data_IF_476699962948
#
_entry.id   IF_476699962948
#
_cell.length_a   1.000
_cell.length_b   1.000
_cell.length_c   1.000
_cell.angle_alpha   90.00
_cell.angle_beta   90.00
_cell.angle_gamma   90.00
#
_symmetry.space_group_name_H-M   'P 1'
#
loop_
_entity.id
_entity.type
_entity.pdbx_description
1 polymer ?
#
# COMPACT_ATOMS: atom_id res chain seq x y z
N UNK A 1 -11.35 -38.04 39.37
CA UNK A 1 -10.57 -38.23 37.99
C UNK A 1 -11.46 -37.12 37.33
N UNK A 2 -12.99 -36.55 37.61
CA UNK A 2 -13.64 -35.88 36.58
C UNK A 2 -13.19 -34.18 36.61
N UNK A 3 -12.87 -34.21 38.00
CA UNK A 3 -12.46 -32.69 38.32
C UNK A 3 -11.04 -32.27 37.11
N UNK A 4 -10.35 -33.19 37.66
CA UNK A 4 -8.91 -33.03 37.44
C UNK A 4 -9.30 -32.66 35.54
N UNK A 5 -9.64 -33.48 34.85
CA UNK A 5 -9.92 -33.61 33.68
C UNK A 5 -11.04 -32.17 32.90
N UNK A 6 -11.50 -31.59 33.99
CA UNK A 6 -12.43 -30.84 33.71
C UNK A 6 -11.74 -29.18 33.71
N UNK A 7 -10.31 -29.12 34.59
CA UNK A 7 -9.55 -27.76 34.86
C UNK A 7 -8.71 -28.16 33.36
N UNK A 8 -8.02 -29.47 32.74
CA UNK A 8 -7.14 -29.39 32.04
C UNK A 8 -7.72 -28.96 30.65
N UNK A 9 -9.29 -28.99 30.45
CA UNK A 9 -10.14 -28.89 29.23
C UNK A 9 -10.21 -26.51 29.74
N UNK A 10 -10.53 -26.83 30.54
CA UNK A 10 -10.67 -25.62 31.19
C UNK A 10 -9.35 -24.63 30.43
N UNK A 11 -8.26 -24.90 31.08
CA UNK A 11 -7.13 -24.07 31.01
C UNK A 11 -6.58 -24.10 29.55
N UNK A 12 -6.62 -25.71 29.16
CA UNK A 12 -6.66 -25.88 27.05
C UNK A 12 -7.68 -24.66 26.45
N UNK A 13 -8.95 -24.43 26.79
CA UNK A 13 -9.67 -23.41 26.41
C UNK A 13 -8.96 -21.88 26.59
N UNK A 14 -8.62 -21.82 27.70
CA UNK A 14 -8.08 -20.39 28.07
C UNK A 14 -6.63 -20.15 27.12
N UNK A 15 -5.81 -21.12 27.39
CA UNK A 15 -4.90 -20.51 26.32
C UNK A 15 -5.01 -20.56 24.77
N UNK A 16 -6.25 -21.47 24.81
CA UNK A 16 -6.39 -21.08 22.98
C UNK A 16 -7.10 -19.67 22.54
N UNK A 17 -7.75 -19.48 23.74
CA UNK A 17 -8.43 -17.60 23.67
C UNK A 17 -7.50 -16.90 23.65
N UNK A 18 -6.30 -17.33 24.26
CA UNK A 18 -5.11 -16.07 24.55
C UNK A 18 -4.00 -16.08 23.22
N UNK A 19 -4.31 -17.25 22.38
CA UNK A 19 -3.38 -17.27 21.62
C UNK A 19 -4.41 -16.67 20.09
N UNK A 20 -5.69 -16.82 20.38
CA UNK A 20 -6.54 -16.17 19.05
C UNK A 20 -6.53 -14.70 19.28
N UNK A 21 -6.47 -14.27 20.61
CA UNK A 21 -6.04 -12.76 20.69
C UNK A 21 -5.00 -12.54 20.63
N UNK A 22 -3.80 -13.17 20.96
CA UNK A 22 -2.63 -12.25 20.78
C UNK A 22 -2.32 -12.46 19.29
N UNK A 23 -2.80 -13.29 18.10
CA UNK A 23 -2.66 -13.62 16.99
C UNK A 23 -3.70 -12.46 16.35
N UNK A 24 -4.43 -12.13 16.97
CA UNK A 24 -5.30 -10.88 16.24
C UNK A 24 -4.70 -9.94 16.75
N UNK A 25 -4.13 -9.68 17.99
CA UNK A 25 -3.44 -8.21 18.08
C UNK A 25 -1.89 -8.35 17.13
N UNK A 26 -1.23 -9.48 17.17
CA UNK A 26 -0.57 -9.25 15.91
C UNK A 26 -0.37 -9.01 14.82
N UNK A 27 -2.01 -9.39 14.08
CA UNK A 27 -2.61 -9.35 12.96
C UNK A 27 -2.87 -7.67 12.77
N UNK A 28 -3.33 -6.98 13.98
CA UNK A 28 -3.48 -5.77 13.83
C UNK A 28 -2.46 -4.78 14.23
N UNK A 29 -0.89 -5.48 14.53
CA UNK A 29 0.09 -4.47 14.54
C UNK A 29 0.96 -4.78 13.76
N UNK A 30 0.35 -5.97 12.64
CA UNK A 30 1.53 -5.93 11.26
C UNK A 30 2.55 -6.80 11.82
N UNK A 31 2.76 -7.05 12.83
CA UNK A 31 3.87 -7.43 13.21
C UNK A 31 4.25 -9.40 13.10
N UNK A 32 3.52 -9.93 12.24
CA UNK A 32 3.63 -10.80 11.57
C UNK A 32 5.29 -11.48 11.36
N UNK A 33 5.77 -12.70 12.14
CA UNK A 33 7.25 -12.86 11.78
C UNK A 33 7.46 -13.41 10.68
N UNK A 34 7.46 -12.83 9.90
CA UNK A 34 8.29 -12.90 8.52
C UNK A 34 9.16 -13.93 8.02
N UNK A 35 8.22 -14.74 7.25
CA UNK A 35 9.36 -16.17 7.02
C UNK A 35 10.61 -15.74 6.45
N UNK A 36 11.56 -16.33 6.39
CA UNK A 36 12.76 -16.75 6.19
C UNK A 36 13.55 -15.07 5.29
N UNK A 37 14.52 -14.76 5.83
CA UNK A 37 15.13 -13.60 5.52
C UNK A 37 14.92 -13.35 4.07
N UNK A 38 13.97 -12.80 2.98
CA UNK A 38 14.07 -13.02 1.59
C UNK A 38 15.62 -12.15 1.13
N UNK A 39 16.24 -12.48 0.41
CA UNK A 39 17.81 -12.37 0.49
C UNK A 39 18.22 -10.78 -0.40
N UNK A 40 17.24 -9.95 -0.69
CA UNK A 40 17.44 -8.52 -0.41
C UNK A 40 16.69 -7.61 -0.06
N UNK A 41 16.72 -7.77 1.58
CA UNK A 41 15.90 -6.84 2.51
C UNK A 41 16.63 -5.11 2.13
N UNK A 42 17.83 -5.62 2.12
CA UNK A 42 18.34 -4.12 1.73
C UNK A 42 17.81 -3.23 1.10
N UNK A 43 18.21 -4.05 -0.26
CA UNK A 43 17.41 -3.13 -1.63
C UNK A 43 15.84 -2.83 -1.78
N UNK A 44 15.21 -3.93 -0.97
CA UNK A 44 13.85 -3.43 -0.37
C UNK A 44 13.45 -2.25 0.52
N UNK A 45 14.25 -2.33 1.27
CA UNK A 45 14.13 -0.94 2.31
C UNK A 45 14.52 -0.16 1.74
N UNK A 46 15.75 0.33 0.76
CA UNK A 46 15.89 1.63 -0.32
C UNK A 46 14.85 1.96 -1.16
N UNK A 47 14.09 0.80 -1.33
CA UNK A 47 13.24 0.82 -2.54
C UNK A 47 11.65 1.94 -1.84
N UNK A 48 11.48 1.18 -0.76
CA UNK A 48 10.38 1.82 0.27
C UNK A 48 10.67 3.31 0.56
N UNK A 49 12.11 3.24 1.19
CA UNK A 49 12.90 5.05 1.66
C UNK A 49 13.08 6.10 0.13
N UNK A 50 13.18 5.03 -1.13
CA UNK A 50 13.00 6.25 -1.68
C UNK A 50 11.27 6.27 -2.31
N UNK A 51 10.63 6.15 -2.31
CA UNK A 51 8.97 6.22 -2.56
C UNK A 51 8.34 6.93 -1.55
N UNK A 52 8.92 6.23 -0.57
CA UNK A 52 8.10 7.57 0.66
C UNK A 52 8.81 9.07 0.58
N UNK A 53 10.13 8.97 0.46
CA UNK A 53 10.64 10.74 0.32
C UNK A 53 9.59 11.35 -0.64
N UNK A 54 9.54 10.71 -2.05
CA UNK A 54 9.04 11.42 -2.88
C UNK A 54 7.42 11.66 -2.73
N UNK A 55 7.09 13.27 -2.69
CA UNK A 55 5.79 13.48 -2.87
C UNK A 55 5.20 14.05 -4.46
N UNK A 56 5.80 13.43 -5.22
CA UNK A 56 5.33 13.93 -6.94
C UNK A 56 5.09 12.06 -7.64
N UNK A 57 4.73 11.16 -6.33
CA UNK A 57 4.47 9.73 -7.15
C UNK A 57 5.08 9.16 -8.07
N UNK A 58 6.60 8.84 -7.56
CA UNK A 58 7.76 8.81 -8.59
C UNK A 58 7.05 6.80 -9.56
N UNK A 59 8.08 7.17 -10.53
CA UNK A 59 7.56 5.66 -11.76
C UNK A 59 8.54 4.83 -10.99
N UNK A 60 8.29 3.63 -11.33
CA UNK A 60 9.38 2.81 -11.57
C UNK A 60 10.71 3.06 -11.89
N UNK A 61 10.92 3.88 -13.21
CA UNK A 61 12.14 4.03 -14.31
C UNK A 61 13.05 5.07 -12.92
N UNK A 62 12.09 6.25 -12.56
CA UNK A 62 12.83 7.35 -11.72
C UNK A 62 13.40 6.44 -10.35
N UNK A 63 12.62 5.66 -9.31
CA UNK A 63 13.03 5.08 -8.29
C UNK A 63 14.09 3.77 -8.72
N UNK A 64 14.42 3.41 -9.81
CA UNK A 64 15.71 2.83 -10.85
C UNK A 64 16.48 3.54 -10.75
N UNK A 65 16.18 4.86 -11.47
CA UNK A 65 17.51 5.94 -12.05
C UNK A 65 18.10 6.19 -10.26
N UNK A 66 17.30 6.34 -9.29
CA UNK A 66 17.87 7.13 -7.88
C UNK A 66 18.27 5.84 -7.27
N UNK A 67 17.76 4.76 -7.36
CA UNK A 67 18.78 3.53 -6.64
C UNK A 67 19.96 2.77 -7.31
N UNK A 68 20.62 3.30 -8.42
CA UNK A 68 21.56 2.88 -9.22
C UNK A 68 22.88 3.53 -8.97
N UNK A 69 22.42 5.34 -8.29
CA UNK A 69 23.78 5.66 -7.34
C UNK A 69 24.29 4.82 -5.77
N UNK A 70 23.29 4.14 -5.42
CA UNK A 70 23.31 3.00 -4.11
C UNK A 70 23.42 1.77 -4.49
N UNK A 71 23.49 1.49 -5.31
CA UNK A 71 23.31 -0.10 -5.58
C UNK A 71 23.48 -0.15 -7.42
N UNK A 72 24.57 -0.04 -8.17
CA UNK A 72 24.70 -0.07 -9.26
C UNK A 72 24.75 -1.01 -9.77
N UNK A 73 24.31 -2.60 -9.33
CA UNK A 73 23.83 -3.92 -9.77
C UNK A 73 22.63 -4.13 -9.95
N UNK A 74 21.38 -3.24 -9.32
CA UNK A 74 19.97 -3.36 -9.36
C UNK A 74 19.54 -2.94 -10.82
N UNK A 75 18.78 -3.70 -11.29
CA UNK A 75 17.80 -4.10 -12.35
C UNK A 75 16.76 -4.08 -12.39
N UNK A 76 16.20 -3.15 -13.38
CA UNK A 76 15.12 -2.62 -13.31
C UNK A 76 13.83 -3.97 -13.25
N UNK A 77 13.94 -4.96 -13.64
CA UNK A 77 12.75 -6.24 -13.03
C UNK A 77 12.70 -6.51 -11.56
N UNK A 78 14.28 -6.04 -11.16
CA UNK A 78 14.28 -6.22 -9.16
C UNK A 78 13.66 -5.60 -8.35
N UNK A 79 13.18 -3.84 -9.21
CA UNK A 79 12.90 -2.78 -8.78
C UNK A 79 11.33 -3.10 -8.43
N UNK A 80 10.44 -3.42 -10.18
CA UNK A 80 9.08 -4.01 -10.33
C UNK A 80 8.70 -4.94 -9.15
N UNK A 81 9.86 -6.28 -8.79
CA UNK A 81 9.27 -7.45 -8.18
C UNK A 81 9.08 -6.47 -6.60
N UNK A 82 9.75 -5.92 -6.46
CA UNK A 82 9.72 -5.75 -5.13
C UNK A 82 8.93 -4.15 -4.94
N UNK A 83 8.52 -3.53 -5.81
CA UNK A 83 7.26 -2.56 -5.58
C UNK A 83 6.05 -3.39 -5.42
N UNK A 84 5.81 -4.04 -6.58
CA UNK A 84 4.78 -5.53 -6.51
C UNK A 84 4.42 -5.35 -5.13
N UNK A 85 5.62 -6.33 -4.17
CA UNK A 85 5.38 -7.01 -2.99
C UNK A 85 5.01 -6.02 -2.39
N UNK A 86 5.79 -4.76 -2.06
CA UNK A 86 5.58 -3.66 -1.16
C UNK A 86 3.91 -3.32 -1.44
N UNK A 87 3.70 -2.97 -2.94
CA UNK A 87 1.96 -3.01 -2.45
C UNK A 87 1.09 -3.89 -2.27
N UNK A 88 1.46 -5.31 -2.31
CA UNK A 88 0.80 -6.57 -1.84
C UNK A 88 0.71 -6.75 -0.44
N UNK A 89 1.59 -6.02 0.31
CA UNK A 89 1.71 -5.84 1.72
C UNK A 89 1.27 -4.47 2.39
N UNK A 90 0.81 -3.81 1.30
CA UNK A 90 0.24 -2.37 2.20
C UNK A 90 0.84 -1.65 2.60
N UNK A 91 2.35 -1.65 2.21
CA UNK A 91 3.50 -0.53 2.42
C UNK A 91 3.68 0.17 1.65
N UNK A 92 3.23 0.37 0.31
CA UNK A 92 2.72 1.72 -0.61
C UNK A 92 2.03 1.13 -1.66
N UNK A 93 1.14 2.28 -1.92
CA UNK A 93 0.09 2.40 -2.98
C UNK A 93 0.70 2.40 -4.61
N UNK A 94 -0.21 1.84 -5.25
CA UNK A 94 0.37 1.84 -6.98
C UNK A 94 -1.32 2.72 -7.39
N UNK A 95 -0.54 3.21 -7.96
CA UNK A 95 -1.41 4.56 -8.36
C UNK A 95 -1.31 4.05 -10.41
N UNK A 96 -2.59 3.41 -10.53
CA UNK A 96 -2.61 3.03 -12.02
C UNK A 96 -3.40 4.71 -12.84
N UNK A 97 -1.98 4.85 -13.97
CA UNK A 97 -2.10 6.17 -14.67
C UNK A 97 -2.60 5.38 -16.28
N UNK A 98 -3.75 6.39 -16.85
CA UNK A 98 -4.14 6.63 -17.96
C UNK A 98 -3.16 6.90 -19.10
N UNK A 99 -2.25 6.04 -19.68
CA UNK A 99 -1.81 5.89 -21.25
C UNK A 99 -0.11 6.85 -20.60
N UNK A 100 -0.08 6.69 -19.33
CA UNK A 100 1.05 7.15 -18.73
C UNK A 100 1.81 6.07 -17.67
N UNK A 101 2.85 5.94 -17.35
CA UNK A 101 3.38 4.74 -16.46
C UNK A 101 3.14 4.77 -15.26
N UNK A 102 2.90 4.09 -14.45
CA UNK A 102 2.51 3.86 -13.37
C UNK A 102 3.07 4.51 -12.17
N UNK A 103 2.40 4.64 -11.09
CA UNK A 103 3.27 5.46 -9.97
C UNK A 103 3.27 4.83 -8.82
N UNK A 104 3.80 5.21 -8.02
CA UNK A 104 3.98 4.57 -6.43
C UNK A 104 3.75 5.83 -5.49
N UNK A 105 3.34 5.49 -4.49
CA UNK A 105 2.75 6.51 -3.51
C UNK A 105 3.16 5.91 -2.00
N UNK A 106 4.17 6.44 -0.98
CA UNK A 106 4.48 6.13 0.25
C UNK A 106 2.87 6.33 1.40
N UNK A 107 2.19 7.42 0.87
CA UNK A 107 1.10 7.44 1.70
C UNK A 107 -0.04 6.45 1.53
N UNK A 108 -0.15 5.67 2.63
CA UNK A 108 -1.36 4.18 2.46
C UNK A 108 -2.28 4.85 3.03
N UNK A 109 -2.67 6.29 3.78
CA UNK A 109 -3.73 6.48 3.77
C UNK A 109 -4.47 7.32 2.63
N UNK A 110 -6.02 6.69 2.78
CA UNK A 110 -7.06 7.16 1.57
C UNK A 110 -7.13 8.32 1.33
N UNK A 111 -6.41 9.00 0.38
CA UNK A 111 -6.85 10.97 -0.32
C UNK A 111 -6.95 10.63 -1.58
N UNK A 112 -7.56 11.58 -2.53
CA UNK A 112 -7.36 11.83 -3.87
C UNK A 112 -6.74 11.66 -4.70
N UNK A 113 -6.30 11.79 -5.74
CA UNK A 113 -5.48 12.06 -6.86
C UNK A 113 -6.09 12.98 -8.05
N UNK A 114 -5.28 13.65 -8.55
CA UNK A 114 -5.62 14.21 -9.48
C UNK A 114 -4.50 14.10 -10.87
N UNK A 115 -5.03 13.61 -12.28
CA UNK A 115 -4.01 13.20 -13.09
C UNK A 115 -4.69 13.85 -14.45
N UNK A 116 -3.55 14.31 -14.91
CA UNK A 116 -3.56 15.19 -16.52
C UNK A 116 -3.41 14.79 -17.18
N UNK A 117 -4.77 14.57 -18.27
CA UNK A 117 -5.05 14.11 -19.85
C UNK A 117 -3.88 14.46 -20.36
N UNK A 118 -3.23 15.28 -20.18
CA UNK A 118 -2.69 16.33 -21.68
C UNK A 118 -0.91 15.86 -21.20
N UNK A 119 -0.65 16.04 -20.00
CA UNK A 119 0.67 15.67 -19.74
C UNK A 119 1.51 14.65 -18.60
N UNK A 120 0.32 13.84 -18.22
CA UNK A 120 0.38 12.90 -17.43
C UNK A 120 0.66 13.62 -15.62
N UNK A 121 0.62 14.82 -15.34
CA UNK A 121 0.88 15.17 -13.82
C UNK A 121 -0.08 14.31 -13.24
N UNK A 122 0.75 13.84 -12.11
CA UNK A 122 -0.05 12.97 -10.49
C UNK A 122 -0.06 14.23 -9.71
N UNK A 123 -0.90 14.65 -9.15
CA UNK A 123 -0.93 15.26 -7.91
C UNK A 123 -1.76 15.04 -6.67
N UNK A 124 -1.10 15.30 -5.34
CA UNK A 124 -2.41 14.84 -4.67
C UNK A 124 -3.26 16.23 -4.96
N UNK A 125 -4.90 15.69 -4.07
CA UNK A 125 -5.81 16.72 -3.80
C UNK A 125 -6.38 16.92 -2.46
N UNK A 126 -7.03 18.21 -1.90
CA UNK A 126 -7.04 17.96 -1.01
C UNK A 126 -9.07 16.99 -0.74
N UNK A 127 -9.53 16.17 -0.49
CA UNK A 127 -10.53 15.79 -0.62
C UNK A 127 -11.06 15.22 0.46
N UNK A 128 -11.89 15.74 1.33
CA UNK A 128 -12.26 15.24 2.73
C UNK A 128 -13.99 14.64 2.21
N UNK A 129 -14.34 13.78 1.93
CA UNK A 129 -16.32 13.44 1.60
C UNK A 129 -16.64 13.99 3.12
N UNK A 130 -18.27 13.77 2.67
CA UNK A 130 -18.85 14.14 3.61
C UNK A 130 -19.38 12.40 4.55
N UNK A 131 -19.19 11.70 3.68
CA UNK A 131 -19.34 10.00 3.45
C UNK A 131 -18.38 9.55 3.24
N UNK A 132 -18.07 8.70 3.51
CA UNK A 132 -16.90 7.47 3.68
C UNK A 132 -17.37 6.22 2.12
N UNK A 133 -16.45 6.53 1.22
CA UNK A 133 -17.34 5.82 0.31
C UNK A 133 -18.05 4.43 0.63
N UNK A 134 -16.56 3.93 1.12
CA UNK A 134 -16.29 2.01 1.71
C UNK A 134 -17.77 1.95 2.69
N UNK A 135 -17.97 3.28 3.22
CA UNK A 135 -19.45 2.57 4.37
C UNK A 135 -20.47 2.85 3.22
N UNK A 136 -20.63 3.79 2.17
CA UNK A 136 -21.58 4.10 1.43
C UNK A 136 -22.11 2.74 0.89
N UNK A 137 -21.54 2.32 0.07
CA UNK A 137 -21.50 1.46 -0.81
C UNK A 137 -21.25 -0.47 -0.39
N UNK A 138 -20.49 0.07 1.06
CA UNK A 138 -20.77 -1.37 1.70
C UNK A 138 -22.31 -1.68 2.39
N UNK A 139 -23.11 -0.79 2.40
CA UNK A 139 -24.07 -1.30 3.07
C UNK A 139 -25.45 -1.95 2.26
N UNK A 140 -24.88 -1.71 0.85
CA UNK A 140 -25.72 -2.42 -0.30
C UNK A 140 -24.89 -3.62 -0.88
N UNK A 141 -23.82 -3.79 -0.49
CA UNK A 141 -23.25 -5.00 -1.06
C UNK A 141 -22.99 -5.92 -0.19
N UNK A 142 -23.08 -7.24 -0.93
CA UNK A 142 -23.05 -8.63 -0.64
C UNK A 142 -21.57 -9.21 -0.38
N UNK A 143 -20.64 -8.41 -0.72
CA UNK A 143 -19.06 -8.72 -0.24
C UNK A 143 -18.65 -7.99 0.35
N UNK A 144 -16.80 -8.21 0.50
CA UNK A 144 -16.30 -7.74 1.14
C UNK A 144 -15.72 -6.55 0.68
N UNK A 145 -15.21 -5.33 0.44
CA UNK A 145 -14.68 -3.93 0.24
C UNK A 145 -13.13 -3.79 1.09
N UNK A 146 -12.26 -4.28 0.49
CA UNK A 146 -10.62 -3.99 1.10
C UNK A 146 -10.33 -3.38 1.16
N UNK A 147 -10.25 -2.21 -0.28
CA UNK A 147 -9.97 -0.46 -0.42
C UNK A 147 -10.70 -0.31 -1.73
N UNK A 148 -10.07 1.18 -1.66
CA UNK A 148 -10.78 2.08 -2.97
C UNK A 148 -9.45 3.21 -2.98
N UNK A 149 -9.45 3.87 -4.09
CA UNK A 149 -8.91 5.02 -4.89
C UNK A 149 -9.63 5.81 -5.64
N UNK A 150 -9.35 6.98 -5.24
CA UNK A 150 -10.13 8.12 -5.78
C UNK A 150 -8.63 9.01 -6.45
N UNK A 151 -9.82 9.02 -8.23
CA UNK A 151 -8.67 9.66 -9.38
C UNK A 151 -9.50 11.01 -9.65
N UNK A 152 -9.17 11.89 -9.81
CA UNK A 152 -9.84 13.02 -10.98
C UNK A 152 -8.74 13.33 -12.43
N UNK A 153 -9.53 13.40 -13.03
CA UNK A 153 -9.23 13.66 -14.43
C UNK A 153 -9.68 14.62 -15.09
N UNK A 154 -8.31 15.64 -15.76
CA UNK A 154 -8.76 16.78 -16.26
C UNK A 154 -7.65 17.32 -16.92
N UNK A 155 -7.27 18.81 -17.11
CA UNK A 155 -6.29 19.55 -17.48
C UNK A 155 -5.86 20.56 -16.08
N UNK A 156 -4.52 20.21 -16.27
CA UNK A 156 -3.75 21.09 -15.38
C UNK A 156 -3.78 22.37 -15.56
N UNK A 157 -2.89 23.03 -14.34
CA UNK A 157 -3.54 24.69 -14.86
C UNK A 157 -2.48 25.10 -16.20
N UNK A 158 -1.53 24.56 -16.55
CA UNK A 158 -0.46 24.98 -16.91
C UNK A 158 -0.79 24.15 -18.82
N UNK A 159 -1.67 22.98 -18.63
CA UNK A 159 -2.17 22.15 -19.78
C UNK A 159 -3.12 23.38 -20.07
N UNK A 160 -4.42 23.58 -19.49
CA UNK A 160 -5.25 24.27 -19.68
C UNK A 160 -5.18 25.87 -20.13
N UNK A 161 -4.17 26.15 -19.67
CA UNK A 161 -3.80 27.58 -20.88
C UNK A 161 -2.63 27.62 -22.01
N UNK A 162 -2.71 26.17 -22.02
CA UNK A 162 -2.04 25.83 -23.32
C UNK A 162 -3.50 25.32 -24.16
N UNK A 163 -4.32 25.26 -24.17
CA UNK A 163 -5.08 25.14 -24.88
C UNK A 163 -6.36 25.96 -25.76
N UNK A 164 -5.47 27.37 -25.62
CA UNK A 164 -5.81 28.31 -26.44
C UNK A 164 -5.30 28.33 -28.05
#
# INVERSE_FOLDING_TARGET
MKIVTFIVIVCFIIIILFIILFINILIMKGDLPMGAPMKNSRQRNAILECVMRHHDHPTADIIYQELRESFPNISLGTVYRNLSLLTSLGKIMKITCENHADRFDGQTKPHAHFECKSCGCLQDIPFKPSIHPQEEIGAGFDGIISDYTITFRGYCAKCAKNSD
#
